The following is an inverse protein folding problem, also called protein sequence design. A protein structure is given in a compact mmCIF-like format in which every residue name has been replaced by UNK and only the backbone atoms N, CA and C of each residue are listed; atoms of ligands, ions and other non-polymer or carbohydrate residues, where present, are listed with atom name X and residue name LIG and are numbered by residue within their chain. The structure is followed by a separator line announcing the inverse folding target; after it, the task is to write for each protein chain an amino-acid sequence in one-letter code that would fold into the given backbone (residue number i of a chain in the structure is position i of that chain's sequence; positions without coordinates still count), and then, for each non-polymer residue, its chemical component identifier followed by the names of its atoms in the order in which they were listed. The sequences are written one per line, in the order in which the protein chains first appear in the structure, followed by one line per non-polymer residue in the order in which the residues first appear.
data_IF_327290031602
#
_entry.id   IF_327290031602
#
_cell.length_a   1.000
_cell.length_b   1.000
_cell.length_c   1.000
_cell.angle_alpha   90.00
_cell.angle_beta   90.00
_cell.angle_gamma   90.00
#
_symmetry.space_group_name_H-M   'P 1'
#
loop_
_entity.id
_entity.type
_entity.pdbx_description
1 polymer ?
#
# COMPACT_ATOMS: atom_id res chain seq x y z
N UNK A 1 4.48 -12.48 -14.62
CA UNK A 1 5.66 -12.44 -13.99
C UNK A 1 5.88 -13.58 -13.12
N UNK A 2 6.97 -14.23 -12.59
CA UNK A 2 7.17 -15.38 -11.99
C UNK A 2 7.21 -14.80 -10.57
N UNK A 3 7.05 -15.19 -9.54
CA UNK A 3 7.21 -15.24 -7.75
C UNK A 3 8.67 -13.87 -7.59
N UNK A 4 9.52 -14.92 -7.97
CA UNK A 4 11.06 -14.03 -7.85
C UNK A 4 10.88 -12.93 -8.56
N UNK A 5 10.43 -12.59 -9.69
CA UNK A 5 11.00 -11.15 -10.16
C UNK A 5 9.72 -10.46 -9.55
N UNK A 6 8.54 -11.31 -9.29
CA UNK A 6 7.55 -10.06 -8.36
C UNK A 6 7.94 -9.57 -6.70
N UNK A 7 8.67 -10.60 -6.16
CA UNK A 7 9.60 -9.81 -5.23
C UNK A 7 11.02 -9.05 -5.33
N UNK A 8 11.46 -9.16 -6.62
CA UNK A 8 12.76 -8.46 -6.52
C UNK A 8 12.03 -7.09 -6.92
N UNK A 9 11.02 -6.88 -7.92
CA UNK A 9 10.32 -5.76 -7.92
C UNK A 9 9.65 -4.92 -7.07
N UNK A 10 8.83 -5.69 -6.02
CA UNK A 10 8.35 -5.40 -4.76
C UNK A 10 8.96 -4.57 -3.85
N UNK A 11 10.75 -5.45 -3.60
CA UNK A 11 11.18 -4.68 -2.71
C UNK A 11 12.22 -3.78 -3.43
N UNK A 12 12.41 -3.93 -4.90
CA UNK A 12 13.26 -2.61 -5.21
C UNK A 12 12.01 -0.53 -5.36
N UNK A 13 11.27 -1.08 -5.20
CA UNK A 13 9.98 -0.36 -5.09
C UNK A 13 10.19 0.36 -3.96
N UNK A 14 10.03 -0.67 -2.56
CA UNK A 14 9.71 -0.42 -1.18
C UNK A 14 11.15 0.28 -0.88
N UNK A 15 12.61 0.17 -1.17
CA UNK A 15 13.61 0.66 -1.27
C UNK A 15 13.49 2.20 -1.31
N UNK A 16 12.87 2.09 -2.58
CA UNK A 16 12.75 3.43 -3.59
C UNK A 16 11.80 4.47 -3.09
N UNK A 17 10.97 3.64 -2.19
CA UNK A 17 9.75 4.58 -1.44
C UNK A 17 10.40 5.67 -0.14
N UNK A 18 11.12 4.30 0.82
CA UNK A 18 11.87 4.55 2.00
C UNK A 18 12.78 5.52 1.74
N UNK A 19 13.25 5.36 0.46
CA UNK A 19 14.63 6.60 0.39
C UNK A 19 14.23 8.15 0.50
N UNK A 20 12.97 7.91 -1.05
CA UNK A 20 12.26 9.01 -1.11
C UNK A 20 11.34 10.01 -0.44
N UNK A 21 11.01 8.94 -0.03
CA UNK A 21 9.33 9.85 1.49
C UNK A 21 9.29 9.07 2.49
N UNK A 22 10.86 8.05 3.35
CA UNK A 22 10.90 7.93 4.57
C UNK A 22 9.63 6.95 4.59
N UNK A 23 8.82 6.45 3.66
CA UNK A 23 7.66 5.30 4.22
C UNK A 23 7.30 4.50 2.79
N UNK A 24 6.78 3.74 2.98
CA UNK A 24 5.83 2.80 2.30
C UNK A 24 4.66 2.21 2.69
N UNK A 25 3.54 2.49 1.18
CA UNK A 25 2.22 2.21 1.44
C UNK A 25 1.97 1.21 0.58
N UNK A 26 1.02 0.04 1.11
CA UNK A 26 0.59 -1.06 -0.07
C UNK A 26 0.29 -0.39 -1.32
N UNK A 27 -0.94 0.54 -0.99
CA UNK A 27 -1.35 1.46 -2.42
C UNK A 27 -0.42 1.98 -3.43
N UNK A 28 1.10 2.51 -3.33
CA UNK A 28 2.20 2.79 -3.87
C UNK A 28 2.69 2.00 -4.65
N UNK A 29 3.10 0.58 -3.47
CA UNK A 29 3.55 -0.49 -4.01
C UNK A 29 2.64 -1.14 -5.29
N UNK A 30 1.30 -1.28 -5.22
CA UNK A 30 0.57 -1.73 -5.84
C UNK A 30 0.44 -0.96 -7.14
N UNK A 31 0.57 0.31 -7.24
CA UNK A 31 1.12 1.08 -8.45
C UNK A 31 2.04 1.12 -9.48
N UNK A 32 3.50 1.53 -8.43
CA UNK A 32 4.11 1.05 -8.98
C UNK A 32 4.64 0.15 -9.37
N UNK A 33 4.51 -1.22 -9.02
CA UNK A 33 4.46 -2.48 -9.57
C UNK A 33 3.39 -2.82 -10.75
N UNK A 34 2.28 -2.02 -11.24
CA UNK A 34 1.71 -1.92 -12.00
C UNK A 34 0.38 -2.58 -11.93
N UNK A 35 0.11 -3.20 -10.24
CA UNK A 35 -1.17 -4.37 -9.97
C UNK A 35 -2.23 -3.12 -9.91
N UNK A 36 -2.11 -1.76 -9.75
CA UNK A 36 -3.08 -0.76 -9.78
C UNK A 36 -3.12 0.58 -10.38
N UNK A 37 -4.24 1.22 -11.43
CA UNK A 37 -3.99 2.08 -11.62
C UNK A 37 -4.28 3.40 -10.97
N UNK A 38 -3.63 4.43 -11.25
CA UNK A 38 -3.57 5.40 -10.46
C UNK A 38 -4.95 6.16 -10.80
N UNK A 39 -5.54 6.32 -11.81
CA UNK A 39 -7.06 6.57 -12.07
C UNK A 39 -7.90 5.66 -11.38
N UNK A 40 -7.65 4.16 -11.36
CA UNK A 40 -8.85 3.19 -10.17
C UNK A 40 -8.31 3.90 -8.77
N UNK A 41 -7.48 3.53 -8.22
CA UNK A 41 -7.50 4.37 -6.57
C UNK A 41 -7.57 5.29 -6.60
N UNK A 42 -8.03 6.72 -7.45
CA UNK A 42 -8.52 7.87 -7.45
C UNK A 42 -10.19 7.72 -7.42
N UNK A 43 -10.89 6.59 -8.10
CA UNK A 43 -12.11 6.52 -8.03
C UNK A 43 -12.29 5.28 -6.84
N UNK A 44 -11.64 4.48 -6.55
CA UNK A 44 -11.95 3.88 -5.19
C UNK A 44 -11.57 4.99 -4.24
N UNK A 45 -10.76 6.25 -3.99
CA UNK A 45 -10.99 7.43 -3.09
C UNK A 45 -12.30 7.90 -3.25
N UNK A 46 -12.58 8.01 -4.09
CA UNK A 46 -13.91 8.62 -4.48
C UNK A 46 -14.97 8.09 -3.72
N UNK A 47 -14.94 7.25 -3.38
CA UNK A 47 -15.77 5.74 -3.32
C UNK A 47 -17.09 5.38 -4.47
N UNK A 48 -16.30 5.56 -5.62
CA UNK A 48 -16.61 4.76 -6.91
C UNK A 48 -16.42 3.41 -7.35
N UNK A 49 -15.96 2.89 -6.08
CA UNK A 49 -15.47 1.06 -6.41
C UNK A 49 -15.87 1.00 -4.91
N UNK A 50 -16.34 0.15 -4.86
CA UNK A 50 -16.98 -0.83 -3.15
C UNK A 50 -15.57 -1.32 -2.42
N UNK A 51 -14.53 -2.01 -3.45
CA UNK A 51 -13.22 -2.20 -2.48
C UNK A 51 -11.38 -1.66 -3.36
N UNK A 52 -10.77 -1.89 -3.07
CA UNK A 52 -9.65 -1.76 -4.10
C UNK A 52 -9.39 -2.77 -4.33
N UNK A 53 -9.38 -3.99 -4.35
CA UNK A 53 -9.12 -5.36 -5.08
C UNK A 53 -9.57 -5.43 -6.68
N UNK A 54 -10.91 -4.98 -5.97
CA UNK A 54 -11.97 -5.35 -7.50
C UNK A 54 -11.40 -4.71 -8.91
N UNK A 55 -10.44 -3.45 -8.34
CA UNK A 55 -9.66 -2.63 -9.78
C UNK A 55 -8.29 -3.44 -9.71
N UNK A 56 -7.60 -4.40 -8.64
CA UNK A 56 -6.44 -4.34 -9.11
C UNK A 56 -6.57 -5.08 -10.63
N UNK A 57 -5.13 -5.62 -10.88
CA UNK A 57 -4.75 -6.51 -12.20
C UNK A 57 -4.40 -7.87 -11.70
N UNK A 58 -4.18 -7.96 -10.67
CA UNK A 58 -3.76 -9.11 -10.40
C UNK A 58 -4.53 -10.12 -9.38
N UNK A 59 -4.63 -11.31 -9.35
CA UNK A 59 -5.51 -12.02 -8.23
C UNK A 59 -4.85 -11.97 -7.12
N UNK A 60 -6.17 -12.28 -5.98
CA UNK A 60 -5.84 -12.43 -4.74
C UNK A 60 -4.95 -13.16 -4.05
N UNK A 61 -3.93 -14.06 -4.76
CA UNK A 61 -3.03 -14.63 -4.41
C UNK A 61 -1.96 -14.65 -4.54
N UNK A 62 -1.44 -13.12 -5.73
CA UNK A 62 -0.97 -12.30 -6.51
C UNK A 62 -0.47 -11.10 -5.10
N UNK A 63 -1.92 -10.47 -4.94
CA UNK A 63 -1.92 -9.61 -4.29
C UNK A 63 -1.52 -9.92 -2.39
N UNK A 64 -1.81 -11.13 -1.82
CA UNK A 64 -1.40 -11.45 -0.78
C UNK A 64 0.08 -11.86 -0.80
N UNK A 65 0.92 -11.96 -1.77
CA UNK A 65 2.06 -12.45 -1.71
C UNK A 65 2.46 -11.13 -1.31
N UNK A 66 2.14 -10.27 -2.44
CA UNK A 66 3.20 -9.00 -2.31
C UNK A 66 2.82 -8.15 -0.89
N UNK A 67 1.35 -8.26 -0.36
CA UNK A 67 2.01 -7.59 1.29
C UNK A 67 2.59 -8.60 2.02
N UNK A 68 2.71 -9.92 2.04
CA UNK A 68 3.87 -10.95 2.60
C UNK A 68 5.10 -10.19 2.44
N UNK A 69 5.38 -9.80 1.24
CA UNK A 69 7.00 -9.32 0.94
C UNK A 69 6.72 -7.95 1.49
N UNK A 70 6.37 -7.10 1.73
CA UNK A 70 6.32 -6.01 2.16
C UNK A 70 6.74 -5.98 3.58
N UNK A 71 5.49 -7.00 4.34
CA UNK A 71 5.78 -6.87 5.59
C UNK A 71 6.94 -7.67 6.29
N UNK A 72 7.44 -8.82 5.55
CA UNK A 72 8.33 -9.02 5.84
C UNK A 72 9.76 -8.37 5.17
N UNK A 73 10.02 -7.61 4.80
CA UNK A 73 11.02 -6.44 4.47
C UNK A 73 10.76 -5.71 5.70
N UNK A 74 9.57 -4.97 5.60
CA UNK A 74 9.59 -4.02 6.93
C UNK A 74 10.17 -4.40 8.49
N UNK A 75 9.57 -5.74 8.42
CA UNK A 75 10.39 -6.39 10.05
C UNK A 75 11.13 -6.33 9.78
N UNK A 76 12.20 -7.11 9.00
CA UNK A 76 13.86 -7.39 8.56
C UNK A 76 14.67 -6.02 8.50
N UNK A 77 14.16 -4.72 8.36
CA UNK A 77 14.63 -3.42 8.13
C UNK A 77 14.38 -2.57 9.59
N UNK A 78 13.26 -3.02 10.33
CA UNK A 78 13.09 -2.32 11.71
C UNK A 78 11.96 -1.68 11.28
N UNK A 79 11.20 -1.31 10.36
CA UNK A 79 10.27 -0.08 10.16
C UNK A 79 9.08 -0.26 10.55
N UNK A 80 8.47 1.42 11.31
CA UNK A 80 7.18 1.14 12.19
C UNK A 80 6.28 1.14 11.37
N UNK A 81 5.57 0.10 11.81
CA UNK A 81 4.19 -0.09 11.39
C UNK A 81 3.59 1.52 11.69
N UNK A 82 2.45 2.06 10.64
CA UNK A 82 2.01 2.91 11.34
C UNK A 82 0.31 2.54 10.79
N UNK A 83 -0.63 2.86 11.38
CA UNK A 83 -2.30 2.38 10.71
C UNK A 83 -2.60 3.57 10.18
N UNK A 84 -3.53 3.30 8.98
CA UNK A 84 -4.00 4.88 8.77
C UNK A 84 -5.67 4.41 8.02
N UNK A 85 -6.29 5.33 8.66
CA UNK A 85 -7.91 5.39 8.26
C UNK A 85 -8.18 5.60 7.10
N UNK A 86 -8.77 4.56 6.44
CA UNK A 86 -8.88 5.10 5.20
C UNK A 86 -10.34 5.77 4.88
N UNK A 87 -10.63 6.82 4.31
CA UNK A 87 -11.88 7.50 4.61
C UNK A 87 -12.04 7.52 2.99
N UNK A 88 -13.44 7.80 2.14
CA UNK A 88 -13.69 8.49 0.81
C UNK A 88 -13.45 9.90 1.05
N UNK A 89 -13.76 10.35 0.51
CA UNK A 89 -13.22 12.24 0.44
C UNK A 89 -14.15 12.50 -1.12
N UNK A 90 -14.75 14.01 -1.23
CA UNK A 90 -15.80 14.81 -1.84
C UNK A 90 -16.96 15.42 -1.57
N UNK A 91 -17.79 15.46 -2.26
CA UNK A 91 -18.92 16.11 -2.29
C UNK A 91 -20.31 15.08 -1.54
N UNK A 92 -19.69 13.77 -1.21
CA UNK A 92 -20.70 12.80 -0.54
C UNK A 92 -20.50 12.64 0.79
N UNK A 93 -21.06 12.27 1.33
CA UNK A 93 -21.06 11.30 3.30
C UNK A 93 -19.72 11.00 2.91
N UNK A 94 -18.27 11.26 3.74
CA UNK A 94 -17.19 10.44 4.19
C UNK A 94 -17.91 9.13 4.90
N UNK A 95 -17.70 8.17 3.66
CA UNK A 95 -17.84 6.59 4.02
C UNK A 95 -16.13 5.91 4.39
N UNK A 96 -16.03 5.08 5.60
CA UNK A 96 -14.83 4.42 5.49
C UNK A 96 -14.21 3.76 4.18
N UNK A 97 -13.21 3.32 3.47
CA UNK A 97 -12.76 2.17 2.27
C UNK A 97 -12.66 1.28 2.67
N UNK A 98 -13.11 0.15 2.00
CA UNK A 98 -12.91 -1.12 2.27
C UNK A 98 -11.98 -1.72 1.14
N UNK A 99 -10.54 -1.92 1.58
CA UNK A 99 -9.69 -3.02 0.78
C UNK A 99 -10.34 -3.91 0.23
N UNK A 100 -10.62 -4.99 0.50
CA UNK A 100 -10.64 -6.20 0.40
C UNK A 100 -12.79 -6.43 0.04
N UNK A 101 -13.23 -7.46 -0.82
CA UNK A 101 -14.41 -8.04 -0.66
C UNK A 101 -15.36 -7.89 0.34
N UNK A 102 -14.88 -8.86 1.32
CA UNK A 102 -15.04 -9.51 2.14
C UNK A 102 -15.12 -8.26 3.57
N UNK A 103 -14.12 -7.47 3.40
CA UNK A 103 -13.47 -6.77 4.65
C UNK A 103 -12.73 -7.43 5.86
N UNK A 104 -12.08 -8.41 6.01
CA UNK A 104 -12.03 -9.24 6.69
C UNK A 104 -10.60 -8.36 7.73
N UNK A 105 -10.92 -8.44 8.96
CA UNK A 105 -10.31 -6.98 9.80
C UNK A 105 -8.67 -7.40 9.55
N UNK A 106 -8.50 -8.32 9.25
CA UNK A 106 -7.00 -8.79 9.12
C UNK A 106 -5.93 -8.13 8.10
N UNK A 107 -7.17 -8.73 6.97
CA UNK A 107 -6.62 -7.99 5.37
C UNK A 107 -6.78 -6.81 5.25
N UNK A 108 -7.65 -5.90 5.97
CA UNK A 108 -7.89 -4.22 5.22
C UNK A 108 -6.76 -3.94 6.92
N UNK A 109 -6.25 -4.58 7.56
CA UNK A 109 -5.08 -3.76 8.46
C UNK A 109 -4.12 -3.72 8.04
N UNK A 110 -3.80 -4.92 7.14
CA UNK A 110 -2.04 -5.13 6.28
C UNK A 110 -2.62 -4.12 5.49
N UNK A 111 -3.54 -3.75 4.53
CA UNK A 111 -3.37 -2.83 3.56
C UNK A 111 -3.69 -1.67 4.20
N UNK A 112 -3.76 -0.92 4.86
CA UNK A 112 -4.02 0.27 6.00
C UNK A 112 -2.68 0.30 6.69
N UNK A 113 -1.74 -0.42 7.03
CA UNK A 113 -0.31 0.00 7.20
C UNK A 113 0.46 0.22 6.49
N UNK A 114 1.02 1.38 6.67
CA UNK A 114 2.36 2.28 6.08
C UNK A 114 3.62 1.88 6.96
N UNK A 115 4.37 1.68 6.75
CA UNK A 115 5.61 0.96 7.08
C UNK A 115 6.85 2.57 7.05
N UNK A 116 7.32 2.61 8.48
CA UNK A 116 7.88 4.00 8.38
C UNK A 116 9.37 3.85 8.66
N UNK A 117 10.39 4.79 7.73
CA UNK A 117 11.38 4.31 8.25
C UNK A 117 11.86 5.99 8.93
N UNK A 118 12.12 5.95 10.45
CA UNK A 118 11.25 6.93 11.16
C UNK A 118 13.27 7.69 11.35
N UNK A 119 14.20 6.46 10.80
CA UNK A 119 15.51 7.43 10.61
C UNK A 119 15.36 8.26 9.34
N UNK A 120 15.05 8.29 8.57
CA UNK A 120 14.87 8.37 7.21
C UNK A 120 13.82 9.05 6.99
N UNK A 121 13.05 9.07 7.83
CA UNK A 121 12.25 10.88 7.71
C UNK A 121 12.37 11.21 8.61
N UNK A 122 13.10 11.34 9.59
CA UNK A 122 13.70 12.58 10.17
C UNK A 122 14.99 12.96 9.52
N UNK A 123 15.79 12.40 8.80
CA UNK A 123 16.24 13.34 7.90
C UNK A 123 15.97 13.78 6.96
N UNK A 124 15.22 13.88 6.15
CA UNK A 124 14.28 14.51 5.43
C UNK A 124 13.74 15.87 5.34
N UNK A 125 13.26 15.86 7.31
CA UNK A 125 13.05 17.03 7.70
C UNK A 125 13.78 18.29 7.98
N UNK A 126 15.17 17.42 8.20
CA UNK A 126 16.25 18.71 8.51
C UNK A 126 16.81 18.61 7.54
N UNK A 127 16.69 18.51 6.64
CA UNK A 127 16.87 19.31 5.22
C UNK A 127 15.80 20.31 4.81
N UNK A 128 14.98 20.72 4.94
CA UNK A 128 13.89 21.49 4.51
C UNK A 128 13.82 22.73 5.67
#
# INVERSE_FOLDING_TARGET
MNREKLKEKVIGVIQQQCESRGFVTMIDVLIEIGALRREDMERWHKGQVDYLERVCRMNLSQLSYVMQIVQTYAKAQGLKPSLTNYHSYGKKPHRPLRFSKYGKADVERKYATHYVDVQRMTAIKKKG
#
